data_IF_765947569343
#
_entry.id   IF_765947569343
#
_cell.length_a   1.000
_cell.length_b   1.000
_cell.length_c   1.000
_cell.angle_alpha   90.00
_cell.angle_beta   90.00
_cell.angle_gamma   90.00
#
_symmetry.space_group_name_H-M   'P 1'
#
loop_
_entity.id
_entity.type
_entity.pdbx_description
1 polymer ?
#
# COMPACT_ATOMS: atom_id res chain seq x y z
N UNK A 1 -5.61 15.19 7.15
CA UNK A 1 -6.51 13.93 6.92
C UNK A 1 -6.58 12.17 6.00
N UNK A 2 -6.03 12.92 5.07
CA UNK A 2 -5.96 11.96 4.17
C UNK A 2 -4.32 11.25 3.82
N UNK A 3 -3.49 11.77 4.36
CA UNK A 3 -2.63 11.64 4.54
C UNK A 3 -1.62 10.86 5.85
N UNK A 4 -2.50 11.50 7.12
CA UNK A 4 -2.35 10.84 8.37
C UNK A 4 -2.98 9.59 8.47
N UNK A 5 -3.98 8.83 7.57
CA UNK A 5 -5.10 7.85 7.53
C UNK A 5 -4.44 6.85 6.69
N UNK A 6 -3.55 7.64 5.83
CA UNK A 6 -2.37 6.87 4.68
C UNK A 6 -1.38 5.77 6.03
N UNK A 7 -0.72 6.72 6.61
CA UNK A 7 0.57 6.39 7.22
C UNK A 7 0.14 5.78 8.07
N UNK A 8 -1.24 5.38 8.94
CA UNK A 8 -1.55 4.11 9.49
C UNK A 8 -1.75 2.82 8.71
N UNK A 9 -1.80 2.70 7.42
CA UNK A 9 -2.21 1.61 6.31
C UNK A 9 -0.51 1.37 5.92
N UNK A 10 -0.36 2.66 5.58
CA UNK A 10 1.19 2.22 5.13
C UNK A 10 2.28 1.50 5.82
N UNK A 11 2.47 1.43 6.71
CA UNK A 11 3.28 0.69 8.11
C UNK A 11 2.57 -0.59 7.66
N UNK A 12 1.58 -1.15 7.82
CA UNK A 12 1.29 -2.64 7.55
C UNK A 12 1.73 -2.98 6.22
N UNK A 13 1.36 -2.33 4.99
CA UNK A 13 1.47 -2.51 3.69
C UNK A 13 3.02 -2.82 3.28
N UNK A 14 3.81 -2.13 4.12
CA UNK A 14 5.38 -2.21 3.73
C UNK A 14 5.71 -3.51 4.27
N UNK A 15 4.90 -4.06 5.50
CA UNK A 15 5.40 -4.98 6.27
C UNK A 15 5.04 -6.26 5.63
N UNK A 16 4.12 -6.56 4.80
CA UNK A 16 3.34 -7.33 3.74
C UNK A 16 4.69 -7.28 2.66
N UNK A 17 4.74 -6.34 2.23
CA UNK A 17 5.64 -6.00 0.61
C UNK A 17 7.14 -6.87 1.17
N UNK A 18 7.34 -6.56 2.51
CA UNK A 18 8.93 -6.89 2.73
C UNK A 18 8.97 -8.89 3.40
N UNK A 19 7.76 -9.37 3.83
CA UNK A 19 7.26 -10.52 4.32
C UNK A 19 7.53 -11.21 2.40
N UNK A 20 6.78 -10.93 1.77
CA UNK A 20 6.46 -11.38 0.49
C UNK A 20 8.22 -11.32 -0.03
N UNK A 21 8.74 -10.26 -0.15
CA UNK A 21 9.86 -10.24 -0.87
C UNK A 21 10.85 -11.04 -0.59
N UNK A 22 11.27 -11.67 1.07
CA UNK A 22 11.65 -12.45 1.62
C UNK A 22 11.27 -14.25 1.51
N UNK A 23 10.22 -13.70 1.55
CA UNK A 23 9.72 -15.62 1.24
C UNK A 23 9.62 -15.69 -0.36
N UNK A 24 9.54 -14.55 -1.26
CA UNK A 24 10.17 -14.95 -2.72
C UNK A 24 11.95 -14.97 -3.07
N UNK A 25 12.63 -14.91 -2.40
CA UNK A 25 13.85 -14.77 -2.37
C UNK A 25 13.90 -16.10 -1.69
N UNK A 26 13.96 -16.83 -1.07
CA UNK A 26 13.86 -18.21 -0.90
C UNK A 26 13.23 -18.94 -2.04
N UNK A 27 12.01 -19.11 -2.67
CA UNK A 27 11.86 -19.61 -3.37
C UNK A 27 12.86 -19.49 -5.06
N UNK A 28 13.69 -18.32 -5.06
CA UNK A 28 14.61 -17.95 -6.19
C UNK A 28 15.77 -19.33 -6.34
N UNK A 29 16.02 -19.32 -5.06
CA UNK A 29 17.17 -20.71 -4.96
C UNK A 29 16.47 -22.03 -5.19
N UNK A 30 15.26 -22.55 -5.44
CA UNK A 30 14.78 -23.66 -6.50
C UNK A 30 14.19 -23.21 -7.67
N UNK A 31 14.59 -23.87 -8.82
CA UNK A 31 14.07 -23.94 -9.46
C UNK A 31 13.36 -23.90 -10.54
N UNK A 32 12.18 -24.72 -9.67
CA UNK A 32 10.78 -25.32 -9.93
C UNK A 32 10.02 -24.02 -9.73
N UNK A 33 10.24 -23.21 -8.56
CA UNK A 33 9.20 -21.91 -8.06
C UNK A 33 9.83 -20.74 -8.59
N UNK A 34 10.49 -20.61 -9.61
CA UNK A 34 11.98 -19.22 -9.97
C UNK A 34 10.48 -18.52 -10.87
N UNK A 35 9.85 -19.04 -11.60
CA UNK A 35 8.60 -18.23 -12.31
C UNK A 35 7.79 -17.66 -11.55
N UNK A 36 7.02 -18.16 -10.51
CA UNK A 36 6.58 -18.07 -9.03
C UNK A 36 7.06 -17.17 -8.19
N UNK A 37 8.26 -16.65 -7.66
CA UNK A 37 8.77 -16.00 -6.98
C UNK A 37 8.97 -14.50 -7.98
N UNK A 38 8.89 -14.33 -9.60
CA UNK A 38 9.30 -13.10 -10.24
C UNK A 38 7.83 -12.74 -9.99
N UNK A 39 6.77 -13.80 -10.30
CA UNK A 39 5.35 -13.19 -10.90
C UNK A 39 5.31 -12.32 -9.05
N UNK A 40 4.97 -13.36 -7.97
CA UNK A 40 4.92 -12.41 -6.50
C UNK A 40 5.98 -11.09 -6.59
N UNK A 41 7.05 -11.25 -6.86
CA UNK A 41 7.42 -9.95 -6.40
C UNK A 41 7.17 -8.42 -7.13
N UNK A 42 6.97 -9.27 -8.41
CA UNK A 42 5.99 -8.26 -9.30
C UNK A 42 4.86 -7.84 -9.03
N UNK A 43 4.12 -8.66 -9.04
CA UNK A 43 2.77 -8.70 -8.40
C UNK A 43 2.25 -7.76 -6.95
N UNK A 44 3.68 -8.32 -6.19
CA UNK A 44 3.45 -7.28 -5.04
C UNK A 44 3.66 -6.20 -4.91
N UNK A 45 5.10 -5.72 -6.06
CA UNK A 45 4.99 -4.61 -6.44
C UNK A 45 3.75 -3.69 -7.08
N UNK A 46 3.33 -4.06 -7.77
CA UNK A 46 2.56 -3.42 -8.68
C UNK A 46 1.38 -3.21 -7.97
N UNK A 47 0.68 -4.14 -7.09
CA UNK A 47 -0.51 -3.84 -6.42
C UNK A 47 -0.21 -3.06 -4.97
N UNK A 48 0.63 -3.03 -4.61
CA UNK A 48 1.31 -1.33 -3.81
C UNK A 48 1.18 -0.87 -4.28
N UNK A 49 1.47 -0.54 -5.82
CA UNK A 49 1.89 1.12 -6.67
C UNK A 49 -0.17 1.45 -7.08
N UNK A 50 -0.54 0.34 -7.34
CA UNK A 50 -1.87 0.32 -7.47
C UNK A 50 -2.79 0.70 -6.28
N UNK A 51 -2.56 0.24 -5.18
CA UNK A 51 -3.25 0.97 -3.73
C UNK A 51 -2.74 2.11 -3.79
N UNK A 52 -1.75 2.44 -4.10
CA UNK A 52 -1.35 4.11 -3.46
C UNK A 52 -2.20 4.83 -4.46
N UNK A 53 -2.26 4.84 -5.57
CA UNK A 53 -3.16 5.30 -6.63
C UNK A 53 -4.51 5.08 -6.71
N UNK A 54 -5.00 3.65 -6.35
CA UNK A 54 -6.55 3.77 -6.34
C UNK A 54 -6.82 3.90 -4.95
N UNK A 55 -6.60 4.23 -3.80
CA UNK A 55 -6.93 4.66 -2.78
C UNK A 55 -7.32 6.57 -2.53
N UNK A 56 -6.46 6.61 -3.03
CA UNK A 56 -6.88 8.45 -3.20
C UNK A 56 -7.77 9.01 -4.56
N UNK A 57 -7.56 7.58 -5.42
CA UNK A 57 -8.60 7.87 -6.33
C UNK A 57 -10.16 7.51 -6.23
N UNK A 58 -10.52 6.79 -5.55
CA UNK A 58 -11.58 5.77 -4.84
C UNK A 58 -11.99 7.09 -3.68
N UNK A 59 -10.93 7.37 -3.40
CA UNK A 59 -11.51 8.58 -1.98
C UNK A 59 -12.40 9.46 -2.81
N UNK A 60 -11.57 10.36 -3.97
CA UNK A 60 -12.05 11.13 -4.60
C UNK A 60 -13.65 11.24 -5.02
N UNK A 61 -13.63 10.03 -5.46
CA UNK A 61 -15.10 9.70 -6.31
C UNK A 61 -15.96 9.81 -5.09
N UNK A 62 -15.57 8.88 -4.23
CA UNK A 62 -16.19 9.15 -2.88
C UNK A 62 -16.48 10.29 -2.73
N UNK A 63 -15.84 11.13 -1.68
CA UNK A 63 -16.02 12.03 -1.53
C UNK A 63 -16.44 13.15 -2.31
N UNK A 64 -16.57 13.51 -3.97
CA UNK A 64 -16.91 14.06 -4.19
C UNK A 64 -18.90 14.48 -4.43
N UNK A 65 -19.47 13.03 -4.23
CA UNK A 65 -21.24 13.26 -3.79
C UNK A 65 -21.33 13.86 -2.32
N UNK A 66 -20.35 13.93 -1.66
CA UNK A 66 -20.93 14.34 -0.19
C UNK A 66 -19.92 15.92 0.29
N UNK A 67 -21.17 17.00 0.20
CA UNK A 67 -20.77 18.59 0.57
C UNK A 67 -20.69 18.17 1.99
N UNK A 68 -19.20 18.90 2.71
CA UNK A 68 -19.22 18.96 4.29
C UNK A 68 -19.13 18.22 5.66
N UNK A 69 -18.58 18.40 6.60
CA UNK A 69 -18.03 19.22 7.05
C UNK A 69 -16.42 18.83 7.76
N UNK A 70 -16.01 20.05 7.76
CA UNK A 70 -14.55 20.45 8.77
C UNK A 70 -13.83 19.24 9.26
N UNK A 71 -12.60 19.62 9.30
CA UNK A 71 -11.59 20.64 10.19
C UNK A 71 -11.00 20.07 11.12
N UNK A 72 -9.56 20.08 11.87
CA UNK A 72 -9.13 20.13 12.93
C UNK A 72 -8.34 19.28 13.62
N UNK A 73 -7.05 19.40 14.24
CA UNK A 73 -6.31 18.56 14.83
C UNK A 73 -4.94 18.70 13.89
N UNK A 74 -3.89 19.82 13.67
CA UNK A 74 -3.69 21.12 14.65
C UNK A 74 -3.16 19.85 15.57
N UNK A 75 -1.93 19.35 15.73
CA UNK A 75 -0.54 18.83 16.71
C UNK A 75 0.38 18.87 15.54
N UNK A 76 1.01 20.59 15.91
CA UNK A 76 1.90 21.37 16.79
C UNK A 76 2.77 20.35 17.18
N UNK A 77 4.30 20.76 16.51
CA UNK A 77 4.83 21.75 17.61
C UNK A 77 4.77 21.76 19.04
N UNK A 78 5.45 21.08 19.27
CA UNK A 78 5.85 20.75 21.24
C UNK A 78 7.13 20.08 21.00
#
# INVERSE_FOLDING_TARGET
ALISAGTVRFRPIVLTAAAVVVGSFVMLFDPIFQGLAIAMMFGAVAATALTLIAVPLLYYEFFKNKPCPLDEGEEGEM
#
